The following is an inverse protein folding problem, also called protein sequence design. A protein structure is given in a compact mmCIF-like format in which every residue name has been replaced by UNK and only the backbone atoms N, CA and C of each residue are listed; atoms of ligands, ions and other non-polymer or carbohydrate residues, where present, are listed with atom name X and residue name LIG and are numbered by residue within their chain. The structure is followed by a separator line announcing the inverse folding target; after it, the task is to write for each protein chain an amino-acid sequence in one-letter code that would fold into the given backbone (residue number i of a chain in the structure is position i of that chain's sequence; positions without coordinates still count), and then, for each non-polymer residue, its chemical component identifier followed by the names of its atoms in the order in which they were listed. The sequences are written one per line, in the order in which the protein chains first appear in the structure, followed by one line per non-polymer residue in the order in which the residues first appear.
data_IF_934495889809
#
_entry.id   IF_934495889809
#
_cell.length_a   1.000
_cell.length_b   1.000
_cell.length_c   1.000
_cell.angle_alpha   90.00
_cell.angle_beta   90.00
_cell.angle_gamma   90.00
#
_symmetry.space_group_name_H-M   'P 1'
#
loop_
_entity.id
_entity.type
_entity.pdbx_description
1 polymer ?
#
# COMPACT_ATOMS: atom_id res chain seq x y z
N UNK A 1 32.24 -6.36 -1.14
CA UNK A 1 32.00 -5.49 0.38
C UNK A 1 30.55 -4.99 0.15
N UNK A 2 30.19 -5.52 1.31
CA UNK A 2 28.35 -5.52 0.59
C UNK A 2 27.97 -4.46 1.85
N UNK A 3 28.02 -3.51 1.18
CA UNK A 3 27.75 -2.10 2.50
C UNK A 3 26.27 -2.16 3.16
N UNK A 4 26.60 -2.67 4.49
CA UNK A 4 25.23 -2.57 4.96
C UNK A 4 24.91 -1.25 5.00
N UNK A 5 23.65 -0.59 4.74
CA UNK A 5 23.00 0.19 4.85
C UNK A 5 22.64 0.15 6.06
N UNK A 6 22.57 1.67 6.93
CA UNK A 6 21.83 1.38 8.32
C UNK A 6 20.62 1.19 8.10
N UNK A 7 19.95 0.08 9.23
CA UNK A 7 18.63 -0.28 9.05
C UNK A 7 17.61 1.16 9.36
N UNK A 8 16.65 0.88 8.66
CA UNK A 8 15.07 1.83 8.74
C UNK A 8 14.37 1.24 10.07
N UNK A 9 14.14 1.94 10.70
CA UNK A 9 13.25 1.92 11.86
C UNK A 9 11.99 2.77 11.37
N UNK A 10 11.06 1.63 11.81
CA UNK A 10 9.75 2.01 11.61
C UNK A 10 9.01 2.16 12.61
N UNK A 11 8.09 3.65 13.07
CA UNK A 11 7.45 3.27 13.99
C UNK A 11 6.10 3.18 13.85
N UNK A 12 4.99 2.26 14.03
CA UNK A 12 4.01 1.93 13.46
C UNK A 12 3.10 2.47 14.84
N UNK A 13 3.90 2.94 15.68
CA UNK A 13 2.37 3.61 16.68
C UNK A 13 1.21 2.16 17.15
N UNK A 14 1.37 1.01 17.40
CA UNK A 14 0.89 -0.14 17.27
C UNK A 14 0.93 -1.01 17.84
N UNK A 15 0.35 -1.60 18.55
CA UNK A 15 0.77 -3.47 18.80
C UNK A 15 0.85 -4.55 17.81
N UNK A 16 2.09 -5.01 17.11
CA UNK A 16 1.78 -5.52 16.09
C UNK A 16 1.56 -6.85 16.04
N UNK A 17 0.81 -7.57 15.15
CA UNK A 17 0.39 -9.40 15.34
C UNK A 17 1.41 -9.78 14.53
N UNK A 18 1.86 -8.69 12.89
CA UNK A 18 2.20 -9.51 11.85
C UNK A 18 2.74 -8.56 10.79
N UNK A 19 3.74 -8.91 10.44
CA UNK A 19 4.02 -8.11 8.70
C UNK A 19 4.98 -9.00 7.90
N UNK A 20 4.35 -8.69 6.71
CA UNK A 20 4.21 -9.36 5.61
C UNK A 20 4.38 -8.60 3.84
N UNK A 21 5.61 -8.90 3.20
CA UNK A 21 6.12 -8.18 2.00
C UNK A 21 5.21 -8.74 1.05
N UNK A 22 4.92 -7.52 -0.04
CA UNK A 22 3.89 -8.78 -1.57
C UNK A 22 5.04 -8.78 -1.92
N UNK A 23 4.35 -10.19 -2.75
CA UNK A 23 5.01 -10.66 -3.81
C UNK A 23 6.59 -10.08 -4.37
N UNK A 24 6.16 -9.20 -5.00
CA UNK A 24 6.92 -8.23 -5.59
C UNK A 24 7.75 -7.47 -5.13
N UNK A 25 7.69 -7.80 -3.67
CA UNK A 25 8.41 -6.45 -2.41
C UNK A 25 8.34 -5.18 -2.51
N UNK A 26 7.02 -5.02 -3.25
CA UNK A 26 7.36 -3.06 -3.57
C UNK A 26 6.29 -2.43 -2.34
N UNK A 27 5.77 -3.10 -1.50
CA UNK A 27 4.90 -2.77 -0.57
C UNK A 27 5.14 -3.89 0.83
N UNK A 28 5.24 -3.67 2.38
CA UNK A 28 5.52 -3.78 3.37
C UNK A 28 4.14 -3.73 4.46
N UNK A 29 2.97 -4.79 4.09
CA UNK A 29 2.05 -4.59 5.33
C UNK A 29 2.18 -5.21 6.41
N UNK A 30 1.95 -4.36 7.30
CA UNK A 30 1.73 -4.36 9.21
C UNK A 30 0.75 -4.37 9.88
N UNK A 31 0.18 -5.53 10.08
CA UNK A 31 -0.87 -6.01 10.46
C UNK A 31 -1.02 -5.64 12.15
N UNK A 32 -1.99 -4.63 12.82
CA UNK A 32 -1.69 -4.75 14.41
C UNK A 32 -2.75 -4.27 14.72
N UNK A 33 -2.70 -3.95 16.36
CA UNK A 33 -3.86 -2.80 17.09
C UNK A 33 -3.49 -1.51 17.14
N UNK A 34 -4.48 -0.60 16.92
CA UNK A 34 -4.03 0.58 17.21
C UNK A 34 -5.09 1.06 18.35
N UNK A 35 -4.47 1.51 19.48
CA UNK A 35 -5.22 2.19 20.63
C UNK A 35 -5.32 3.67 20.25
N UNK A 36 -6.54 4.02 19.71
CA UNK A 36 -7.18 5.69 19.47
C UNK A 36 -7.68 6.40 20.79
N UNK A 37 -6.91 7.61 21.10
CA UNK A 37 -8.04 7.84 22.15
C UNK A 37 -9.12 8.26 21.62
N UNK A 38 -10.50 8.04 22.18
CA UNK A 38 -11.28 8.59 21.90
C UNK A 38 -12.47 9.43 23.33
N UNK A 39 -13.28 10.65 23.20
CA UNK A 39 -13.44 11.00 24.04
C UNK A 39 -14.31 10.09 25.31
N UNK A 40 -13.57 10.23 26.06
CA UNK A 40 -13.94 9.12 27.38
C UNK A 40 -13.90 7.76 27.60
N UNK A 41 -13.29 7.39 26.11
CA UNK A 41 -12.95 5.72 26.22
C UNK A 41 -11.58 5.48 25.47
N UNK A 42 -10.47 4.91 25.50
CA UNK A 42 -9.90 3.80 24.86
C UNK A 42 -10.45 3.24 23.72
N UNK A 43 -10.24 3.35 22.85
CA UNK A 43 -10.96 2.53 21.77
C UNK A 43 -10.04 1.67 20.77
N UNK A 44 -9.80 0.17 21.12
CA UNK A 44 -8.95 -0.34 20.06
C UNK A 44 -9.35 -0.76 19.14
N UNK A 45 -8.53 -0.39 17.52
CA UNK A 45 -8.82 -0.49 16.52
C UNK A 45 -7.65 -1.71 15.84
N UNK A 46 -8.47 -2.36 15.09
CA UNK A 46 -7.38 -3.25 13.73
C UNK A 46 -7.37 -2.12 12.72
N UNK A 47 -5.50 -2.05 12.25
CA UNK A 47 -5.57 -1.59 11.61
C UNK A 47 -4.22 -2.64 10.76
N UNK A 48 -3.91 -2.26 9.20
CA UNK A 48 -2.91 -3.11 8.53
C UNK A 48 -2.28 -1.51 7.78
N UNK A 49 -1.26 -0.87 8.07
CA UNK A 49 -0.93 -0.22 7.58
C UNK A 49 0.61 -0.58 6.55
N UNK A 50 0.41 -0.21 5.62
CA UNK A 50 1.20 0.03 4.18
C UNK A 50 2.57 0.92 4.29
N UNK A 51 3.81 -0.03 4.04
CA UNK A 51 4.75 0.74 3.70
C UNK A 51 5.54 0.46 2.55
N UNK A 52 6.44 1.49 2.02
CA UNK A 52 7.48 1.11 0.81
C UNK A 52 8.69 0.57 1.57
N UNK A 53 9.56 0.03 0.63
CA UNK A 53 10.57 -0.43 0.90
C UNK A 53 11.67 -0.19 1.73
N UNK A 54 11.18 1.75 1.76
CA UNK A 54 12.36 2.75 2.04
C UNK A 54 11.05 3.13 3.78
N UNK A 55 10.76 2.57 4.24
CA UNK A 55 9.89 2.96 5.31
C UNK A 55 8.96 3.83 5.27
N UNK A 56 8.63 4.49 4.16
CA UNK A 56 7.58 5.08 3.94
C UNK A 56 6.13 4.87 4.29
N UNK A 57 5.03 5.31 4.95
CA UNK A 57 4.11 4.87 5.06
C UNK A 57 3.09 5.38 3.67
N UNK A 58 2.48 4.43 3.26
CA UNK A 58 1.62 4.31 1.88
C UNK A 58 -0.08 4.88 2.45
N UNK A 59 -0.26 4.15 3.45
CA UNK A 59 -1.47 4.00 3.62
C UNK A 59 -2.16 3.07 4.83
N UNK A 60 -3.18 3.13 5.57
CA UNK A 60 -3.88 2.61 6.62
C UNK A 60 -5.16 2.29 6.58
N UNK A 61 -5.48 0.85 6.74
CA UNK A 61 -6.77 0.42 6.48
C UNK A 61 -6.94 -0.14 7.44
N UNK A 62 -8.03 0.40 8.20
CA UNK A 62 -9.19 -0.46 9.21
C UNK A 62 -9.66 -1.20 8.97
N UNK A 63 -9.70 -2.34 9.73
CA UNK A 63 -10.19 -3.01 9.90
C UNK A 63 -11.46 -3.75 10.97
N UNK A 64 -12.51 -4.62 10.56
CA UNK A 64 -13.51 -4.58 11.56
C UNK A 64 -13.01 -5.68 12.49
N UNK A 65 -13.98 -5.80 13.72
CA UNK A 65 -13.42 -6.52 14.34
C UNK A 65 -12.48 -6.84 15.49
N UNK A 66 -12.95 -7.60 16.18
CA UNK A 66 -11.62 -7.26 17.23
C UNK A 66 -10.33 -7.59 17.94
N UNK A 67 -9.96 -8.45 16.85
CA UNK A 67 -8.65 -8.96 16.86
C UNK A 67 -8.04 -9.95 15.63
N UNK A 68 -6.87 -8.91 14.70
CA UNK A 68 -6.26 -9.35 13.47
C UNK A 68 -5.70 -10.49 14.29
N UNK A 69 -5.15 -11.58 13.06
CA UNK A 69 -4.50 -12.68 13.98
C UNK A 69 -3.57 -12.75 13.20
N UNK A 70 -3.98 -12.85 11.39
CA UNK A 70 -3.06 -13.30 10.81
C UNK A 70 -3.33 -12.20 9.17
N UNK A 71 -2.29 -11.80 8.47
CA UNK A 71 -2.36 -11.26 7.31
C UNK A 71 -1.62 -12.32 6.27
N UNK A 72 -2.11 -12.37 4.77
CA UNK A 72 -1.08 -12.56 3.78
C UNK A 72 -1.33 -12.22 2.64
N UNK A 73 -0.60 -11.86 1.85
CA UNK A 73 -0.54 -11.68 0.16
C UNK A 73 -1.19 -12.56 -0.45
N UNK A 74 -1.86 -12.21 -1.59
CA UNK A 74 -2.52 -13.03 -2.92
C UNK A 74 -1.26 -12.99 -3.73
N UNK A 75 -0.86 -14.04 -4.82
CA UNK A 75 0.10 -13.87 -5.37
C UNK A 75 0.01 -12.72 -6.56
N UNK A 76 -0.45 -11.92 -6.88
CA UNK A 76 -0.76 -10.57 -7.98
C UNK A 76 -0.28 -9.95 -6.81
N UNK A 77 -0.06 -9.75 -5.51
CA UNK A 77 0.19 -8.82 -4.66
C UNK A 77 -0.81 -7.35 -4.87
N UNK A 78 -2.31 -7.76 -5.47
CA UNK A 78 -2.75 -7.11 -5.54
C UNK A 78 -4.10 -6.90 -4.51
N UNK A 79 -4.10 -7.67 -3.78
CA UNK A 79 -5.07 -8.27 -2.36
C UNK A 79 -4.27 -9.00 -1.33
N UNK A 80 -4.66 -8.50 -0.21
CA UNK A 80 -4.31 -8.94 0.67
C UNK A 80 -5.47 -9.66 1.92
N UNK A 81 -5.82 -10.48 2.63
CA UNK A 81 -6.44 -11.02 3.14
C UNK A 81 -5.82 -11.25 4.43
N UNK A 82 -6.83 -11.08 6.01
CA UNK A 82 -6.85 -10.75 6.80
C UNK A 82 -7.73 -11.92 7.64
N UNK A 83 -7.45 -12.61 8.46
CA UNK A 83 -7.84 -13.55 9.74
C UNK A 83 -8.18 -12.62 10.75
N UNK A 84 -9.75 -12.39 10.32
CA UNK A 84 -10.50 -11.47 12.18
C UNK A 84 -11.11 -12.53 12.75
N UNK A 85 -11.17 -12.28 13.95
CA UNK A 85 -12.12 -12.77 15.02
C UNK A 85 -12.36 -14.58 14.37
N UNK A 86 -13.46 -15.01 13.59
CA UNK A 86 -13.82 -15.86 13.31
C UNK A 86 -14.05 -15.53 11.40
N UNK A 87 -13.50 -14.50 10.77
CA UNK A 87 -13.77 -14.42 9.51
C UNK A 87 -12.20 -13.75 8.68
N UNK A 88 -12.61 -13.95 7.55
CA UNK A 88 -11.48 -13.60 6.56
C UNK A 88 -11.78 -12.62 6.04
N UNK A 89 -11.13 -11.70 5.65
CA UNK A 89 -11.41 -10.15 4.81
C UNK A 89 -10.39 -10.46 3.93
N UNK A 90 -10.59 -9.20 2.87
CA UNK A 90 -10.14 -9.55 1.49
C UNK A 90 -10.34 -8.13 1.70
N UNK A 91 -8.48 -7.21 1.10
CA UNK A 91 -8.89 -6.37 0.72
C UNK A 91 -8.17 -5.69 -0.36
N UNK A 92 -8.86 -5.18 -1.42
CA UNK A 92 -7.70 -4.99 -2.89
C UNK A 92 -7.35 -3.61 -2.43
N UNK A 93 -5.60 -3.72 -2.73
CA UNK A 93 -4.57 -3.33 -3.31
C UNK A 93 -4.28 -2.60 -3.75
N UNK A 94 -4.83 -1.45 -4.33
CA UNK A 94 -4.89 -0.96 -5.54
C UNK A 94 -3.93 0.23 -5.32
N UNK A 95 -2.87 0.66 -6.66
CA UNK A 95 -2.17 2.20 -6.87
C UNK A 95 -3.69 2.96 -6.93
N UNK A 96 -2.76 4.26 -6.49
CA UNK A 96 -3.74 5.63 -6.56
C UNK A 96 -3.30 6.17 -7.88
N UNK A 97 -4.13 5.21 -8.98
CA UNK A 97 -4.22 5.84 -10.19
C UNK A 97 -5.20 7.25 -9.90
N UNK A 98 -5.00 8.21 -11.46
CA UNK A 98 -5.71 8.96 -11.90
C UNK A 98 -5.53 9.09 -13.09
N UNK A 99 -6.68 9.05 -13.78
CA UNK A 99 -6.99 8.88 -15.04
C UNK A 99 -8.04 9.38 -15.86
N UNK A 100 -7.93 9.75 -16.86
CA UNK A 100 -8.18 10.80 -17.81
C UNK A 100 -8.96 9.77 -19.15
N UNK A 101 -9.60 10.70 -19.92
CA UNK A 101 -9.75 9.33 -21.01
C UNK A 101 -10.21 10.50 -22.27
N UNK A 102 -9.78 10.31 -23.60
CA UNK A 102 -9.63 11.28 -24.60
C UNK A 102 -9.85 10.80 -25.95
N UNK A 103 -10.44 10.71 -26.65
CA UNK A 103 -10.53 9.77 -27.87
C UNK A 103 -10.47 8.95 -27.63
N UNK A 104 -9.44 7.76 -28.19
CA UNK A 104 -8.52 7.00 -28.30
C UNK A 104 -7.60 6.10 -26.76
N UNK A 105 -7.55 7.37 -26.46
CA UNK A 105 -6.18 7.36 -25.36
C UNK A 105 -6.76 7.43 -24.25
N UNK A 106 -6.14 7.02 -23.07
CA UNK A 106 -6.58 6.50 -21.47
C UNK A 106 -5.17 7.30 -21.21
N UNK A 107 -5.15 8.35 -20.66
CA UNK A 107 -4.12 8.77 -19.65
C UNK A 107 -4.44 8.24 -17.90
N UNK A 108 -3.17 7.73 -17.39
CA UNK A 108 -3.41 7.77 -16.42
C UNK A 108 -1.95 8.01 -15.20
N UNK A 109 -2.01 7.92 -14.33
CA UNK A 109 -0.63 8.61 -13.41
C UNK A 109 -1.13 7.55 -12.31
N UNK A 110 0.62 7.02 -12.00
CA UNK A 110 0.74 5.98 -10.96
C UNK A 110 2.31 6.81 -10.05
N UNK A 111 2.13 6.47 -8.91
CA UNK A 111 3.32 6.71 -7.96
C UNK A 111 4.28 6.19 -8.04
N UNK A 112 5.97 5.41 -8.64
CA UNK A 112 6.65 4.67 -8.08
C UNK A 112 7.15 4.23 -7.07
N UNK A 113 6.56 3.26 -6.74
CA UNK A 113 7.38 2.87 -5.28
C UNK A 113 8.96 2.82 -5.21
N UNK A 114 9.88 3.00 -6.07
CA UNK A 114 10.74 2.77 -6.62
C UNK A 114 11.80 4.44 -6.60
N UNK A 115 10.63 5.30 -6.99
CA UNK A 115 11.28 6.28 -7.36
C UNK A 115 10.18 7.90 -6.47
N UNK A 116 10.73 8.90 -6.29
CA UNK A 116 9.84 9.65 -6.17
C UNK A 116 9.19 10.36 -7.11
N UNK A 117 9.24 9.53 -8.08
CA UNK A 117 8.48 10.15 -9.67
C UNK A 117 7.15 9.91 -9.68
N UNK A 118 5.93 10.10 -10.58
CA UNK A 118 4.97 10.29 -10.78
C UNK A 118 5.24 9.84 -12.54
N UNK A 119 4.68 9.00 -12.94
CA UNK A 119 5.13 8.37 -14.24
C UNK A 119 3.50 8.72 -15.06
N UNK A 120 3.41 9.73 -16.01
CA UNK A 120 1.78 9.75 -17.07
C UNK A 120 2.24 8.76 -17.55
N UNK A 121 1.21 7.91 -18.09
CA UNK A 121 1.28 6.84 -19.25
C UNK A 121 0.24 7.37 -20.19
N UNK A 122 0.42 7.17 -21.30
CA UNK A 122 -1.13 7.55 -22.52
C UNK A 122 -0.90 5.90 -23.53
N UNK A 123 -1.99 5.63 -23.10
CA UNK A 123 -2.16 4.47 -23.57
C UNK A 123 -3.53 4.25 -24.77
N UNK A 124 -3.20 3.98 -25.89
CA UNK A 124 -3.88 4.50 -27.29
C UNK A 124 -4.37 2.57 -27.21
N UNK A 125 -5.76 2.44 -26.62
CA UNK A 125 -6.61 1.56 -26.43
C UNK A 125 -6.84 0.77 -27.59
N UNK A 126 -6.84 1.50 -29.08
CA UNK A 126 -7.03 0.55 -30.43
C UNK A 126 -5.89 0.53 -31.14
N UNK A 127 -4.63 0.84 -30.87
CA UNK A 127 -3.42 0.66 -31.58
C UNK A 127 -2.74 -0.19 -30.83
N UNK A 128 -3.07 -0.26 -29.14
CA UNK A 128 -2.07 -1.38 -28.29
C UNK A 128 -0.85 -0.38 -27.71
N UNK A 129 -0.92 0.65 -28.59
CA UNK A 129 0.70 1.44 -28.25
C UNK A 129 0.62 2.64 -27.10
N UNK A 130 1.44 2.23 -25.99
CA UNK A 130 2.13 2.89 -25.19
C UNK A 130 3.11 3.92 -24.76
N UNK A 131 3.04 5.38 -24.31
CA UNK A 131 3.65 6.34 -24.28
C UNK A 131 3.59 6.56 -22.94
N UNK A 132 5.28 6.62 -22.16
CA UNK A 132 5.01 6.96 -21.24
C UNK A 132 6.09 8.47 -21.08
N UNK A 133 5.86 9.89 -19.76
CA UNK A 133 6.49 10.70 -20.08
C UNK A 133 6.81 10.79 -18.37
N UNK A 134 7.64 11.20 -17.94
CA UNK A 134 8.09 11.22 -16.41
C UNK A 134 7.51 12.59 -16.06
N UNK A 135 7.22 13.14 -14.94
CA UNK A 135 6.60 14.29 -14.46
C UNK A 135 7.49 14.37 -13.32
N UNK A 136 8.81 15.15 -13.30
CA UNK A 136 9.80 15.90 -12.41
C UNK A 136 8.54 16.95 -12.18
N UNK A 137 8.96 17.29 -10.61
CA UNK A 137 7.99 18.15 -10.02
C UNK A 137 9.48 18.89 -9.59
N UNK A 138 9.63 20.17 -10.25
CA UNK A 138 10.69 20.94 -9.26
C UNK A 138 10.30 21.61 -8.52
N UNK A 139 10.07 21.67 -7.56
CA UNK A 139 9.67 22.64 -6.63
C UNK A 139 10.78 23.87 -6.38
#
# INVERSE_FOLDING_TARGET
MISCLAPVLVDTGMATVGCKWSHDGSILAVAGTMTVPSVGSEKDSNVVQFYTPYGEHLRTLKVPGKQITACAWEGGSLRIALSVDSFIYFANIRPDYKWAYFANVVVYTYNRADKEDTAVVFWNHKTGDVSGWKLMFII
#
